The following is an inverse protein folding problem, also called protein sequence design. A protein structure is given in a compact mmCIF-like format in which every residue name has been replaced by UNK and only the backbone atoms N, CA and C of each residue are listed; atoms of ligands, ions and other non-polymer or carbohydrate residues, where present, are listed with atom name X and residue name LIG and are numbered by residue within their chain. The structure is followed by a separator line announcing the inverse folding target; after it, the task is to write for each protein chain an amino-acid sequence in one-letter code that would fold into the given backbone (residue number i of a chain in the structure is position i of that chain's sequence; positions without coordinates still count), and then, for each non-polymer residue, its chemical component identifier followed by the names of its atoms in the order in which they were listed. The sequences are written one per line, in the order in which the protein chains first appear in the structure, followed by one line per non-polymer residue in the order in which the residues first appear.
data_IF_104001187801
#
_entry.id   IF_104001187801
#
_cell.length_a   1.000
_cell.length_b   1.000
_cell.length_c   1.000
_cell.angle_alpha   90.00
_cell.angle_beta   90.00
_cell.angle_gamma   90.00
#
_symmetry.space_group_name_H-M   'P 1'
#
loop_
_entity.id
_entity.type
_entity.pdbx_description
1 polymer ?
#
# COMPACT_ATOMS: atom_id res chain seq x y z
N UNK A 1 75.99 19.11 -0.90
CA UNK A 1 74.38 17.93 -0.63
C UNK A 1 73.34 18.98 -0.86
N UNK A 2 72.97 18.89 -1.99
CA UNK A 2 71.57 19.28 -2.29
C UNK A 2 70.36 19.24 -1.34
N UNK A 3 69.82 20.36 -0.94
CA UNK A 3 68.75 20.31 0.26
C UNK A 3 67.26 20.12 -1.11
N UNK A 4 66.65 19.05 -0.91
CA UNK A 4 65.25 19.31 -2.05
C UNK A 4 64.38 19.96 -1.77
N UNK A 5 63.48 20.52 -2.53
CA UNK A 5 62.35 21.52 -2.03
C UNK A 5 61.20 20.53 -2.01
N UNK A 6 60.24 20.18 -1.06
CA UNK A 6 59.48 19.74 -0.72
C UNK A 6 57.61 20.46 -1.78
N UNK A 7 56.92 19.83 -2.61
CA UNK A 7 55.96 20.48 -3.25
C UNK A 7 55.04 20.45 -2.25
N UNK A 8 54.57 21.61 -2.15
CA UNK A 8 52.82 21.38 -1.52
C UNK A 8 51.94 20.94 -1.90
N UNK A 9 51.32 19.57 -1.44
CA UNK A 9 50.16 19.36 -2.35
C UNK A 9 49.44 19.93 -1.81
N UNK A 10 48.56 21.01 -2.63
CA UNK A 10 47.38 21.33 -2.18
C UNK A 10 46.04 21.07 -2.60
N UNK A 11 45.63 19.94 -1.50
CA UNK A 11 44.76 19.23 -1.37
C UNK A 11 43.00 20.44 -1.42
N UNK A 12 42.76 20.19 -2.88
CA UNK A 12 41.68 20.66 -3.45
C UNK A 12 40.39 19.50 -2.68
N UNK A 13 39.81 19.91 -1.44
CA UNK A 13 38.68 18.96 -1.14
C UNK A 13 37.98 19.31 -2.23
N UNK A 14 37.55 18.39 -3.22
CA UNK A 14 36.26 17.94 -3.83
C UNK A 14 35.18 17.97 -2.83
N UNK A 15 34.46 18.45 -2.48
CA UNK A 15 32.95 18.31 -1.71
C UNK A 15 32.50 17.13 -2.87
N UNK A 16 32.70 16.05 -2.78
CA UNK A 16 31.43 15.00 -3.14
C UNK A 16 30.29 15.14 -2.03
N UNK A 17 29.39 16.12 -3.07
CA UNK A 17 28.10 16.37 -2.26
C UNK A 17 27.74 14.86 -3.13
N UNK A 18 27.13 14.21 -1.98
CA UNK A 18 26.55 12.90 -1.95
C UNK A 18 25.33 13.29 -2.70
N UNK A 19 24.61 13.37 -3.59
CA UNK A 19 23.45 13.29 -4.14
C UNK A 19 22.89 12.20 -3.13
N UNK A 20 22.17 11.90 -2.14
CA UNK A 20 21.38 11.32 -1.55
C UNK A 20 20.06 10.85 -2.36
N UNK A 21 20.14 10.23 -3.45
CA UNK A 21 18.62 10.42 -4.62
C UNK A 21 17.17 10.00 -3.96
N UNK A 22 17.41 9.58 -2.71
CA UNK A 22 16.20 8.83 -1.99
C UNK A 22 15.28 9.41 -1.04
N UNK A 23 15.60 10.56 -0.23
CA UNK A 23 15.65 11.18 0.62
C UNK A 23 14.48 12.55 0.49
N UNK A 24 14.34 12.94 -0.92
CA UNK A 24 13.90 14.24 -1.39
C UNK A 24 12.35 13.71 -2.63
N UNK A 25 11.54 12.99 -2.63
CA UNK A 25 11.09 12.15 -2.93
C UNK A 25 10.50 12.76 -4.42
N UNK A 26 11.63 13.01 -5.22
CA UNK A 26 11.80 13.11 -6.72
C UNK A 26 11.73 14.32 -7.07
N UNK A 27 11.31 15.29 -6.10
CA UNK A 27 11.50 17.30 -6.01
C UNK A 27 12.54 17.66 -6.40
N UNK A 28 13.09 18.46 -7.21
CA UNK A 28 14.68 19.19 -7.90
C UNK A 28 14.63 20.02 -7.16
N UNK A 29 13.64 20.91 -6.55
CA UNK A 29 13.47 22.16 -6.21
C UNK A 29 12.20 21.71 -4.95
N UNK A 30 12.90 22.23 -3.93
CA UNK A 30 11.68 22.51 -2.69
C UNK A 30 11.34 23.40 -2.44
N UNK A 31 10.27 24.07 -3.36
CA UNK A 31 9.89 25.28 -3.16
C UNK A 31 8.94 25.82 -1.91
N UNK A 32 8.32 26.76 -1.79
CA UNK A 32 7.79 27.06 -0.82
C UNK A 32 5.95 26.77 -0.66
N UNK A 33 5.44 25.74 -2.26
CA UNK A 33 4.40 25.03 -1.95
C UNK A 33 4.71 23.81 -1.29
N UNK A 34 5.83 23.28 -1.64
CA UNK A 34 6.29 21.84 -1.42
C UNK A 34 6.58 22.26 -0.16
N UNK A 35 6.95 22.50 0.83
CA UNK A 35 7.42 23.47 2.11
C UNK A 35 6.10 23.24 2.63
N UNK A 36 5.17 23.95 2.30
CA UNK A 36 3.63 24.23 3.11
C UNK A 36 2.80 22.99 2.63
N UNK A 37 3.08 22.36 1.97
CA UNK A 37 2.61 21.25 1.89
C UNK A 37 3.49 19.87 2.96
N UNK A 38 4.48 19.90 2.72
CA UNK A 38 5.26 19.00 3.91
C UNK A 38 5.00 19.26 5.19
N UNK A 39 4.77 20.86 5.69
CA UNK A 39 4.55 20.39 6.84
C UNK A 39 2.91 20.31 7.24
N UNK A 40 2.21 20.88 6.17
CA UNK A 40 0.60 20.40 6.71
C UNK A 40 0.39 18.82 6.54
N UNK A 41 1.24 17.89 6.12
CA UNK A 41 1.26 16.72 5.87
C UNK A 41 2.02 15.90 6.97
N UNK A 42 2.96 16.52 7.47
CA UNK A 42 3.28 16.44 8.88
C UNK A 42 2.02 16.37 9.85
N UNK A 43 1.14 17.44 9.79
CA UNK A 43 0.66 17.86 11.02
C UNK A 43 -0.32 17.05 10.79
N UNK A 44 -0.94 16.57 9.61
CA UNK A 44 -2.26 15.40 9.40
C UNK A 44 -1.93 14.26 10.01
N UNK A 45 -0.25 13.28 9.45
CA UNK A 45 0.31 12.62 9.95
C UNK A 45 0.39 12.28 11.31
N UNK A 46 0.24 12.93 11.79
CA UNK A 46 0.70 13.41 13.87
C UNK A 46 -0.37 13.65 13.95
N UNK A 47 -1.91 13.88 13.36
CA UNK A 47 -3.30 13.94 13.75
C UNK A 47 -4.04 12.39 13.54
N UNK A 48 -3.04 11.93 12.24
CA UNK A 48 -3.66 10.25 12.26
C UNK A 48 -3.50 9.48 12.96
N UNK A 49 -1.80 9.72 13.35
CA UNK A 49 -1.05 8.88 14.44
C UNK A 49 -2.09 7.93 15.65
N UNK A 50 -2.39 6.97 16.04
CA UNK A 50 -2.64 6.70 17.14
C UNK A 50 -1.28 6.35 18.20
N UNK A 51 -1.19 7.04 19.13
CA UNK A 51 -0.09 6.86 20.02
C UNK A 51 0.12 5.45 20.50
N UNK A 52 -1.30 4.52 20.68
CA UNK A 52 -1.26 3.47 21.39
C UNK A 52 -2.26 2.41 20.50
N UNK A 53 -1.41 1.90 19.41
CA UNK A 53 -2.49 1.00 18.21
C UNK A 53 -2.21 0.01 18.92
N UNK A 54 -1.75 -1.02 19.83
CA UNK A 54 -1.57 -2.22 20.59
C UNK A 54 -2.94 -2.23 21.54
N UNK A 55 -3.15 -1.04 22.10
CA UNK A 55 -3.90 -0.69 22.84
C UNK A 55 -5.09 -0.52 22.90
N UNK A 56 -7.07 -0.49 23.37
CA UNK A 56 -7.61 0.76 22.45
C UNK A 56 -9.21 -0.81 21.88
N UNK A 57 -10.43 -0.56 21.92
CA UNK A 57 -10.98 -1.18 22.35
C UNK A 57 -12.56 -1.44 21.27
N UNK A 58 -13.69 -2.03 21.93
CA UNK A 58 -14.60 -2.45 21.37
C UNK A 58 -15.43 -1.41 21.20
N UNK A 59 -15.74 -0.95 19.74
CA UNK A 59 -17.49 -0.57 19.36
C UNK A 59 -17.21 -0.91 17.77
N UNK A 60 -16.90 -1.85 16.71
CA UNK A 60 -16.98 -2.18 15.51
C UNK A 60 -17.46 -3.74 15.47
N UNK A 61 -17.02 -4.58 16.22
CA UNK A 61 -17.29 -6.25 16.37
C UNK A 61 -18.85 -6.69 16.00
N UNK A 62 -19.82 -5.56 16.34
CA UNK A 62 -21.29 -6.29 15.85
C UNK A 62 -21.33 -6.23 14.59
N UNK A 63 -21.23 -5.80 13.46
CA UNK A 63 -21.28 -5.59 12.30
C UNK A 63 -20.09 -6.80 11.81
N UNK A 64 -18.60 -6.70 12.15
CA UNK A 64 -18.12 -7.79 11.78
C UNK A 64 -18.03 -9.12 12.21
N UNK A 65 -18.78 -9.49 13.20
CA UNK A 65 -18.91 -10.66 13.82
C UNK A 65 -20.47 -11.24 13.22
N UNK A 66 -21.69 -10.60 12.77
CA UNK A 66 -22.53 -10.47 12.02
C UNK A 66 -22.53 -11.01 10.62
N UNK A 67 -21.46 -10.53 9.80
CA UNK A 67 -20.91 -10.83 8.57
C UNK A 67 -20.07 -12.02 8.49
N UNK A 68 -19.19 -12.64 10.09
CA UNK A 68 -19.00 -14.06 10.07
C UNK A 68 -18.81 -15.11 10.64
N UNK A 69 -20.42 -15.19 11.49
CA UNK A 69 -21.54 -15.89 12.10
C UNK A 69 -22.15 -17.00 10.96
N UNK A 70 -21.98 -16.37 9.76
CA UNK A 70 -22.24 -17.01 9.20
C UNK A 70 -21.79 -18.79 8.57
N UNK A 71 -20.48 -18.22 9.52
CA UNK A 71 -19.73 -20.32 9.41
C UNK A 71 -19.89 -20.66 10.10
N UNK A 72 -20.47 -20.47 11.70
CA UNK A 72 -20.62 -21.93 12.48
C UNK A 72 -21.85 -22.98 12.48
N UNK A 73 -22.15 -23.02 11.14
CA UNK A 73 -23.22 -24.28 10.85
C UNK A 73 -22.18 -25.07 10.78
N UNK A 74 -22.00 -25.92 12.16
CA UNK A 74 -21.43 -27.47 12.09
C UNK A 74 -22.12 -28.76 11.47
N UNK A 75 -23.39 -28.22 10.77
CA UNK A 75 -23.96 -29.28 10.14
C UNK A 75 -23.83 -29.62 8.64
N UNK A 76 -23.33 -30.80 8.27
CA UNK A 76 -23.67 -31.15 6.74
C UNK A 76 -24.63 -31.14 6.46
N UNK A 77 -24.45 -30.52 5.05
CA UNK A 77 -25.54 -29.84 4.27
C UNK A 77 -24.96 -30.02 3.01
N UNK A 78 -24.89 -31.22 2.21
CA UNK A 78 -24.77 -31.34 1.11
C UNK A 78 -25.93 -30.77 -0.22
N UNK A 79 -26.12 -29.51 0.78
CA UNK A 79 -27.06 -28.79 -0.37
C UNK A 79 -26.15 -27.45 -0.93
N UNK A 80 -26.14 -27.65 -2.10
CA UNK A 80 -25.58 -26.13 -2.97
C UNK A 80 -26.29 -25.41 -2.66
N UNK A 81 -25.81 -24.06 -1.87
CA UNK A 81 -26.34 -22.70 -1.81
C UNK A 81 -26.25 -22.02 -3.22
N UNK A 82 -27.75 -21.68 -3.05
CA UNK A 82 -28.62 -20.86 -4.07
C UNK A 82 -28.66 -19.63 -4.21
N UNK A 83 -28.30 -18.89 -4.13
CA UNK A 83 -28.76 -17.29 -3.25
C UNK A 83 -27.03 -16.09 -3.51
N UNK A 84 -27.27 -15.14 -3.35
CA UNK A 84 -26.50 -14.54 -4.27
C UNK A 84 -24.91 -13.15 -4.43
N UNK A 85 -24.50 -13.45 -3.15
CA UNK A 85 -23.42 -13.09 -2.70
C UNK A 85 -21.83 -14.32 -2.29
N UNK A 86 -21.10 -13.89 -3.14
CA UNK A 86 -19.67 -14.49 -2.98
C UNK A 86 -18.95 -13.79 -2.22
N UNK A 87 -19.09 -12.56 -1.70
CA UNK A 87 -17.43 -11.55 -0.84
C UNK A 87 -17.52 -12.77 0.52
N UNK A 88 -16.62 -13.11 0.92
CA UNK A 88 -15.58 -13.68 1.59
C UNK A 88 -15.20 -12.99 3.25
N UNK A 89 -14.56 -12.00 3.13
CA UNK A 89 -14.38 -11.21 4.01
C UNK A 89 -15.06 -9.63 4.36
N UNK A 90 -14.82 -9.35 5.42
CA UNK A 90 -15.93 -8.49 5.77
C UNK A 90 -15.83 -6.91 5.33
N UNK A 91 -14.97 -6.48 4.26
CA UNK A 91 -14.61 -5.48 3.55
C UNK A 91 -15.40 -5.50 2.43
N UNK A 92 -15.16 -6.90 1.50
CA UNK A 92 -16.43 -7.25 0.83
C UNK A 92 -17.90 -6.96 0.78
N UNK A 93 -17.94 -7.96 1.78
CA UNK A 93 -19.29 -7.67 2.36
C UNK A 93 -19.91 -6.91 2.57
N UNK A 94 -19.43 -5.40 3.07
CA UNK A 94 -19.89 -4.52 3.35
C UNK A 94 -20.69 -3.55 2.07
N UNK A 95 -19.96 -3.91 1.12
CA UNK A 95 -20.37 -2.80 -0.19
C UNK A 95 -20.54 -4.04 -1.37
N UNK A 96 -19.87 -5.01 -1.69
CA UNK A 96 -19.96 -5.89 -2.96
C UNK A 96 -21.12 -6.93 -3.23
N UNK A 97 -22.01 -7.38 -2.22
CA UNK A 97 -22.98 -8.16 -2.18
C UNK A 97 -24.60 -6.97 -2.50
N UNK A 98 -24.06 -5.73 -3.30
CA UNK A 98 -25.16 -4.66 -3.50
C UNK A 98 -25.23 -4.57 -5.01
N UNK A 99 -25.78 -5.21 -5.75
CA UNK A 99 -26.46 -5.47 -7.07
C UNK A 99 -26.40 -4.24 -8.09
N UNK A 100 -26.85 -2.74 -6.34
CA UNK A 100 -26.76 -1.34 -6.99
C UNK A 100 -25.56 -1.04 -6.67
N UNK A 101 -24.51 -1.52 -6.65
CA UNK A 101 -22.88 -1.14 -6.21
C UNK A 101 -22.64 0.33 -7.46
N UNK A 102 -22.91 0.12 -8.60
CA UNK A 102 -22.74 0.62 -10.00
C UNK A 102 -23.32 2.37 -9.62
N UNK A 103 -24.78 1.98 -8.92
CA UNK A 103 -25.91 3.41 -8.73
C UNK A 103 -25.04 3.97 -7.38
N UNK A 104 -24.55 3.45 -6.14
CA UNK A 104 -24.30 3.80 -5.06
C UNK A 104 -23.16 2.64 -4.79
N UNK A 105 -22.11 3.40 -5.88
CA UNK A 105 -20.49 3.46 -6.24
C UNK A 105 -19.24 4.00 -5.14
N UNK A 106 -20.25 5.33 -4.08
CA UNK A 106 -19.48 5.57 -3.17
C UNK A 106 -19.70 5.01 -2.09
N UNK A 107 -20.41 4.03 -1.83
CA UNK A 107 -20.64 3.23 -0.35
C UNK A 107 -19.31 2.56 -0.14
N UNK A 108 -18.49 1.94 -1.36
CA UNK A 108 -17.52 1.83 -1.04
C UNK A 108 -16.32 1.91 0.19
N UNK A 109 -16.37 3.71 0.26
CA UNK A 109 -15.63 4.30 1.20
C UNK A 109 -16.25 4.00 2.80
N UNK A 110 -17.55 3.62 3.05
CA UNK A 110 -17.50 3.34 3.93
C UNK A 110 -17.16 1.79 4.73
N UNK A 111 -16.53 1.18 3.59
CA UNK A 111 -15.95 -0.49 4.02
C UNK A 111 -14.51 -0.06 4.51
N UNK A 112 -13.93 0.46 4.45
CA UNK A 112 -12.76 0.02 4.47
C UNK A 112 -12.15 0.16 6.45
N UNK A 113 -11.59 -0.68 6.63
CA UNK A 113 -10.96 -1.06 7.95
C UNK A 113 -9.24 -0.80 8.30
N UNK A 114 -9.18 -1.10 9.68
CA UNK A 114 -8.10 -1.27 9.68
C UNK A 114 -7.26 0.85 9.82
N UNK A 115 -6.12 0.79 9.76
CA UNK A 115 -5.45 1.85 10.12
C UNK A 115 -6.19 2.99 8.98
N UNK A 116 -6.13 2.81 7.56
CA UNK A 116 -6.88 3.45 6.96
C UNK A 116 -8.25 3.70 6.88
N UNK A 117 -8.98 3.27 7.74
CA UNK A 117 -10.67 3.26 7.84
C UNK A 117 -11.11 4.45 7.60
N UNK A 118 -10.22 5.63 8.03
CA UNK A 118 -10.93 7.09 7.94
C UNK A 118 -10.78 7.73 6.26
N UNK A 119 -9.94 6.79 5.35
CA UNK A 119 -10.20 7.34 3.97
C UNK A 119 -11.30 7.11 3.17
N UNK A 120 -12.28 7.94 3.11
CA UNK A 120 -13.20 8.14 2.34
C UNK A 120 -13.29 9.03 0.81
N UNK A 121 -11.64 9.26 0.70
CA UNK A 121 -11.43 9.37 -0.81
C UNK A 121 -12.07 10.77 -1.37
N UNK A 122 -12.74 10.33 -2.60
CA UNK A 122 -13.34 11.38 -3.35
C UNK A 122 -15.27 11.22 -2.73
N UNK A 123 -15.57 10.70 -1.71
CA UNK A 123 -17.11 10.05 -1.84
C UNK A 123 -17.86 11.93 -1.34
N UNK A 124 -17.49 12.78 -0.98
CA UNK A 124 -18.12 14.10 -1.23
C UNK A 124 -18.36 14.95 -2.48
N UNK A 125 -17.27 14.29 -3.43
CA UNK A 125 -17.04 15.19 -4.71
C UNK A 125 -18.19 14.24 -5.87
N UNK A 126 -17.77 15.08 -6.98
CA UNK A 126 -18.94 14.86 -8.08
C UNK A 126 -18.48 13.41 -8.89
N UNK A 127 -19.14 12.55 -9.46
CA UNK A 127 -18.44 11.46 -9.93
C UNK A 127 -17.58 12.07 -11.30
N UNK A 128 -16.15 11.98 -11.83
CA UNK A 128 -15.01 11.80 -12.91
C UNK A 128 -15.28 10.68 -13.72
N UNK A 129 -15.32 11.21 -14.82
CA UNK A 129 -15.54 9.91 -15.91
C UNK A 129 -14.51 10.03 -16.61
N UNK A 130 -12.97 8.93 -16.53
CA UNK A 130 -11.93 9.47 -17.73
C UNK A 130 -12.75 8.63 -19.37
N UNK A 131 -12.73 9.17 -19.87
CA UNK A 131 -12.92 9.17 -21.25
C UNK A 131 -11.85 8.82 -22.26
N UNK A 132 -11.00 9.02 -22.21
CA UNK A 132 -9.43 9.58 -22.40
C UNK A 132 -8.27 8.90 -21.89
N UNK A 133 -7.52 7.73 -22.63
CA UNK A 133 -6.53 7.25 -21.68
C UNK A 133 -4.85 7.99 -22.37
N UNK A 134 -4.83 8.88 -22.55
CA UNK A 134 -3.51 9.45 -23.14
C UNK A 134 -3.11 10.53 -21.99
N UNK A 135 -1.59 10.46 -22.58
CA UNK A 135 -1.03 10.99 -20.86
C UNK A 135 0.07 11.93 -21.51
N UNK A 136 -0.14 12.76 -22.54
CA UNK A 136 0.45 13.40 -23.82
C UNK A 136 1.11 14.52 -23.27
N UNK A 137 0.55 15.32 -22.80
CA UNK A 137 0.70 16.77 -21.80
C UNK A 137 0.36 16.82 -20.11
N UNK A 138 1.84 16.68 -19.82
CA UNK A 138 2.28 16.68 -18.09
C UNK A 138 1.78 18.58 -18.13
N UNK A 139 1.71 19.21 -18.52
CA UNK A 139 1.47 20.73 -18.25
C UNK A 139 0.09 20.80 -17.86
N UNK A 140 -0.70 20.53 -19.12
CA UNK A 140 -2.14 21.19 -19.52
C UNK A 140 -2.81 19.60 -19.74
N UNK A 141 -3.13 18.57 -19.13
CA UNK A 141 -3.51 17.44 -19.30
C UNK A 141 -5.04 17.86 -19.63
N UNK A 142 -5.81 16.94 -20.74
CA UNK A 142 -6.89 17.30 -21.40
C UNK A 142 -8.31 16.75 -20.34
N UNK A 143 -9.43 17.37 -20.11
CA UNK A 143 -10.74 17.45 -19.64
C UNK A 143 -10.81 15.74 -20.35
N UNK A 144 -10.76 15.05 -19.45
CA UNK A 144 -11.13 13.41 -20.40
C UNK A 144 -10.08 12.53 -19.78
N UNK A 145 -9.09 12.85 -19.51
CA UNK A 145 -7.74 12.41 -18.49
C UNK A 145 -7.86 11.81 -17.09
N UNK A 146 -7.14 10.89 -17.37
CA UNK A 146 -6.54 10.28 -15.50
C UNK A 146 -6.21 11.63 -14.86
N UNK A 147 -4.85 12.08 -15.94
CA UNK A 147 -4.03 13.37 -15.00
C UNK A 147 -4.86 14.45 -15.00
N UNK A 148 -5.71 14.87 -16.08
CA UNK A 148 -6.60 16.47 -15.81
C UNK A 148 -7.52 15.94 -14.18
N UNK A 149 -8.14 14.91 -13.99
CA UNK A 149 -9.13 14.26 -13.24
C UNK A 149 -8.66 14.32 -11.54
N UNK A 150 -7.21 13.62 -11.44
CA UNK A 150 -6.36 13.40 -10.15
C UNK A 150 -5.67 14.77 -9.47
N UNK A 151 -5.84 16.06 -10.33
CA UNK A 151 -5.06 17.41 -10.28
C UNK A 151 -6.62 18.13 -9.84
N UNK A 152 -7.30 17.27 -9.85
CA UNK A 152 -8.37 19.10 -9.41
C UNK A 152 -8.47 19.09 -8.20
N UNK A 153 -8.80 20.50 -7.31
CA UNK A 153 -8.61 20.84 -6.12
C UNK A 153 -9.82 19.70 -5.40
N UNK A 154 -11.01 19.93 -5.79
CA UNK A 154 -12.22 19.65 -4.95
C UNK A 154 -12.05 17.89 -5.36
N UNK A 155 -12.89 17.29 -4.00
CA UNK A 155 -12.84 15.73 -4.03
C UNK A 155 -13.67 15.53 -5.43
N UNK A 156 -12.87 14.15 -6.24
CA UNK A 156 -13.62 13.72 -7.30
C UNK A 156 -13.48 11.78 -6.80
N UNK A 157 -14.58 11.34 -7.23
CA UNK A 157 -14.99 9.98 -7.11
C UNK A 157 -14.51 9.53 -8.90
N UNK A 158 -13.09 9.17 -9.41
CA UNK A 158 -12.62 9.04 -10.78
C UNK A 158 -13.14 7.47 -10.91
N UNK A 159 -14.07 7.69 -12.35
CA UNK A 159 -14.10 6.08 -12.47
C UNK A 159 -14.03 6.40 -14.50
N UNK A 160 -14.15 4.74 -15.26
CA UNK A 160 -13.55 4.63 -16.55
C UNK A 160 -14.95 4.45 -17.27
N UNK A 161 -15.20 5.05 -18.41
CA UNK A 161 -15.88 5.01 -19.05
C UNK A 161 -15.98 3.43 -19.89
N UNK A 162 -14.88 2.90 -20.15
CA UNK A 162 -14.51 1.33 -21.05
C UNK A 162 -13.49 1.08 -20.31
N UNK A 163 -12.83 -0.51 -20.52
CA UNK A 163 -11.58 -1.01 -20.50
C UNK A 163 -10.63 0.22 -20.79
N UNK A 164 -9.28 0.29 -20.55
CA UNK A 164 -8.38 1.25 -20.56
C UNK A 164 -7.11 0.85 -20.23
N UNK A 165 -5.82 0.77 -21.21
CA UNK A 165 -4.30 0.69 -20.66
C UNK A 165 -3.77 2.42 -20.75
N UNK A 166 -3.59 3.11 -19.60
CA UNK A 166 -2.87 3.84 -19.53
C UNK A 166 -1.76 4.02 -19.16
N UNK A 167 -1.04 4.55 -20.16
CA UNK A 167 0.40 4.55 -20.27
C UNK A 167 0.87 5.86 -19.54
N UNK A 168 1.49 5.46 -18.29
CA UNK A 168 1.93 7.52 -17.93
C UNK A 168 2.85 7.66 -18.08
N UNK A 169 3.29 8.92 -19.26
CA UNK A 169 4.69 9.26 -19.62
C UNK A 169 5.36 9.42 -18.63
N UNK A 170 5.26 10.55 -17.38
CA UNK A 170 6.01 10.71 -16.46
C UNK A 170 5.17 10.36 -14.74
N UNK A 171 5.49 10.06 -13.80
CA UNK A 171 4.84 10.35 -13.08
C UNK A 171 3.68 11.46 -12.67
N UNK A 172 2.37 10.50 -12.33
CA UNK A 172 1.03 10.63 -12.30
C UNK A 172 1.25 11.54 -10.37
N UNK A 173 1.35 12.54 -10.19
CA UNK A 173 0.72 13.35 -9.18
C UNK A 173 -0.55 13.29 -8.57
N UNK A 174 -1.25 12.58 -7.71
CA UNK A 174 -2.54 12.70 -7.31
C UNK A 174 -2.73 13.73 -6.11
N UNK A 175 -3.83 14.42 -5.92
CA UNK A 175 -4.28 15.40 -4.93
C UNK A 175 -4.60 14.67 -4.18
N UNK A 176 -5.22 15.66 -2.97
CA UNK A 176 -6.18 14.97 -1.48
C UNK A 176 -7.66 14.63 -2.44
N UNK A 177 -7.97 13.87 -1.48
CA UNK A 177 -9.67 14.07 -1.36
C UNK A 177 -10.15 13.06 -3.14
N UNK A 178 -9.11 12.15 -3.56
CA UNK A 178 -9.63 11.37 -4.19
C UNK A 178 -9.60 10.27 -4.07
N UNK A 179 -11.09 9.47 -5.07
CA UNK A 179 -10.77 7.86 -5.04
C UNK A 179 -10.27 7.23 -6.50
N UNK A 180 -10.03 6.68 -7.49
CA UNK A 180 -9.92 6.23 -8.23
C UNK A 180 -10.23 4.63 -8.30
N UNK A 181 -11.50 4.26 -9.23
CA UNK A 181 -11.87 3.47 -8.87
C UNK A 181 -12.39 2.99 -10.10
N UNK A 182 -11.87 1.91 -10.50
CA UNK A 182 -11.79 0.79 -11.86
C UNK A 182 -13.14 0.21 -12.19
N UNK A 183 -13.44 -0.50 -11.06
CA UNK A 183 -14.92 -0.83 -10.75
C UNK A 183 -15.77 -0.99 -12.23
N UNK A 184 -16.53 -1.76 -12.87
CA UNK A 184 -17.04 -1.62 -14.24
C UNK A 184 -16.53 -1.20 -15.24
N UNK A 185 -14.86 -1.24 -15.29
CA UNK A 185 -14.10 -1.50 -16.14
C UNK A 185 -12.88 -2.22 -16.08
N UNK A 186 -11.83 -2.58 -17.32
CA UNK A 186 -10.74 -3.73 -16.99
C UNK A 186 -9.61 -2.27 -17.40
N UNK A 187 -9.07 -1.97 -16.27
CA UNK A 187 -8.34 -0.59 -16.36
C UNK A 187 -7.00 -1.04 -16.05
N UNK A 188 -5.96 -1.44 -17.48
CA UNK A 188 -4.29 -0.87 -16.55
C UNK A 188 -4.07 0.14 -16.61
N UNK A 189 -3.34 -0.02 -15.49
CA UNK A 189 -1.67 1.57 -15.88
C UNK A 189 -0.60 0.65 -16.04
N UNK A 190 0.27 0.52 -16.82
CA UNK A 190 1.00 -0.06 -17.50
C UNK A 190 2.22 0.46 -18.51
N UNK A 191 3.12 -0.17 -18.28
CA UNK A 191 3.93 0.24 -19.11
C UNK A 191 4.80 1.68 -19.18
N UNK A 192 4.40 2.60 -18.21
CA UNK A 192 4.89 4.00 -17.95
C UNK A 192 5.73 4.35 -16.26
N UNK A 193 5.75 5.14 -16.01
CA UNK A 193 6.09 5.94 -14.83
C UNK A 193 4.97 5.25 -13.78
N UNK A 194 4.97 5.51 -12.44
CA UNK A 194 4.68 5.38 -10.91
C UNK A 194 2.89 6.16 -11.37
N UNK A 195 2.25 5.87 -9.80
CA UNK A 195 1.31 6.84 -9.48
C UNK A 195 1.71 7.19 -8.19
N UNK A 196 1.85 8.67 -7.74
CA UNK A 196 2.97 9.20 -6.42
C UNK A 196 1.81 9.98 -5.90
N UNK A 197 1.55 10.08 -4.09
CA UNK A 197 1.00 10.11 -3.15
C UNK A 197 2.19 10.99 -2.31
N UNK A 198 2.16 12.59 -2.93
CA UNK A 198 3.11 13.08 -1.81
C UNK A 198 2.28 14.06 -1.05
N UNK A 199 2.61 14.04 0.42
CA UNK A 199 1.83 14.83 1.25
C UNK A 199 1.20 15.84 0.81
N UNK A 200 -0.17 14.12 0.66
CA UNK A 200 -1.32 14.15 0.49
C UNK A 200 -2.39 13.62 1.30
N UNK A 201 -3.65 13.65 1.41
CA UNK A 201 -4.34 13.18 2.35
C UNK A 201 -5.49 12.29 1.79
N UNK A 202 -7.11 11.42 2.23
CA UNK A 202 -7.81 11.13 2.03
C UNK A 202 -8.10 11.07 0.41
N UNK A 203 -6.87 9.39 0.58
CA UNK A 203 -6.87 9.04 -1.06
C UNK A 203 -7.85 7.31 -0.83
N UNK A 204 -8.73 7.04 -2.01
CA UNK A 204 -8.49 5.66 -2.38
C UNK A 204 -8.66 5.13 -3.89
N UNK A 205 -7.37 3.72 -3.59
CA UNK A 205 -6.90 3.81 -5.35
C UNK A 205 -7.67 1.97 -4.83
N UNK A 206 -8.46 1.60 -5.92
CA UNK A 206 -9.54 0.77 -5.83
C UNK A 206 -9.76 0.24 -7.33
N UNK A 207 -9.43 -1.22 -7.69
CA UNK A 207 -10.04 -1.89 -8.67
C UNK A 207 -8.85 -1.67 -9.80
N UNK A 208 -7.88 -1.55 -9.99
CA UNK A 208 -6.66 -1.50 -10.77
C UNK A 208 -6.00 -2.89 -11.05
N UNK A 209 -5.25 -2.79 -12.45
CA UNK A 209 -4.50 -3.56 -13.05
C UNK A 209 -2.69 -2.72 -12.69
N UNK A 210 -1.92 -2.95 -12.30
CA UNK A 210 -0.36 -2.13 -11.97
C UNK A 210 0.56 -2.60 -12.57
N UNK A 211 0.86 -2.65 -13.50
CA UNK A 211 2.37 -3.48 -13.92
C UNK A 211 3.16 -2.77 -14.79
N UNK A 212 4.22 -3.76 -15.23
CA UNK A 212 5.36 -3.13 -16.15
C UNK A 212 5.86 -1.79 -16.47
N UNK A 213 5.62 -0.85 -14.97
CA UNK A 213 5.86 0.23 -14.87
C UNK A 213 7.30 0.30 -14.62
N UNK A 214 8.05 1.63 -15.16
CA UNK A 214 9.39 2.12 -15.57
C UNK A 214 9.73 3.39 -14.79
N UNK A 215 10.85 3.02 -14.80
CA UNK A 215 11.41 4.73 -14.34
C UNK A 215 10.96 6.00 -15.00
N UNK A 216 10.66 7.07 -14.37
CA UNK A 216 9.73 7.92 -15.90
C UNK A 216 11.46 9.20 -15.23
N UNK A 217 11.76 9.95 -16.47
CA UNK A 217 12.80 11.22 -16.79
C UNK A 217 12.93 12.04 -16.35
N UNK A 218 11.37 12.47 -15.46
CA UNK A 218 11.21 13.77 -14.60
C UNK A 218 10.90 14.79 -15.79
N UNK A 219 10.96 16.21 -15.35
CA UNK A 219 11.07 17.05 -16.29
C UNK A 219 9.92 17.96 -15.56
N UNK A 220 9.19 18.77 -16.53
CA UNK A 220 8.40 19.56 -15.69
C UNK A 220 7.02 19.14 -15.92
N UNK A 221 6.56 18.64 -14.46
CA UNK A 221 5.09 17.94 -14.27
C UNK A 221 4.30 18.85 -13.14
N UNK A 222 2.67 19.04 -13.95
CA UNK A 222 2.22 19.31 -13.16
C UNK A 222 1.67 18.80 -11.71
N UNK A 223 1.71 19.09 -10.94
CA UNK A 223 0.85 18.57 -9.32
C UNK A 223 -0.43 19.07 -9.04
N UNK A 224 -0.47 20.10 -9.02
CA UNK A 224 -2.36 20.65 -9.09
C UNK A 224 -2.87 21.64 -9.70
N UNK A 225 -4.05 22.05 -9.96
CA UNK A 225 -4.47 23.41 -11.20
C UNK A 225 -3.68 24.66 -11.31
N UNK A 226 -3.02 25.05 -9.82
CA UNK A 226 -2.03 25.78 -9.43
C UNK A 226 -0.78 25.56 -9.62
N UNK A 227 -0.25 24.86 -9.63
CA UNK A 227 1.19 24.07 -9.39
C UNK A 227 1.11 23.39 -10.28
N UNK A 228 2.88 23.53 -11.04
CA UNK A 228 4.00 22.54 -11.91
C UNK A 228 5.29 22.73 -11.30
N UNK A 229 6.07 22.02 -11.18
CA UNK A 229 7.51 22.03 -10.84
C UNK A 229 8.28 20.83 -11.68
N UNK A 230 9.67 21.13 -11.60
CA UNK A 230 10.72 20.18 -11.53
C UNK A 230 11.11 18.94 -11.08
N UNK A 231 10.67 17.59 -11.89
CA UNK A 231 10.63 16.58 -11.15
C UNK A 231 11.91 15.63 -11.47
N UNK A 232 12.65 15.14 -10.63
CA UNK A 232 13.63 14.15 -10.92
C UNK A 232 12.92 13.55 -11.57
N UNK A 233 14.06 12.13 -12.15
CA UNK A 233 13.90 10.73 -12.51
C UNK A 233 13.05 9.88 -11.52
N UNK A 234 11.65 9.30 -11.74
CA UNK A 234 11.58 8.10 -10.81
C UNK A 234 11.47 6.86 -10.66
N UNK A 235 11.79 6.46 -9.66
CA UNK A 235 12.03 4.89 -9.17
C UNK A 235 11.41 4.30 -10.81
N UNK A 236 9.91 4.00 -10.70
CA UNK A 236 9.70 3.40 -11.35
C UNK A 236 8.79 2.42 -10.47
N UNK A 237 8.21 2.76 -9.58
CA UNK A 237 7.43 1.69 -8.95
C UNK A 237 5.64 1.80 -9.46
N UNK A 238 4.96 1.08 -8.66
CA UNK A 238 3.56 0.52 -8.60
C UNK A 238 2.98 2.14 -8.26
N UNK A 239 3.10 1.94 -6.97
CA UNK A 239 2.39 3.18 -5.94
C UNK A 239 3.45 3.88 -4.89
N UNK A 240 3.51 4.88 -5.24
CA UNK A 240 4.97 5.49 -3.83
C UNK A 240 3.94 6.29 -3.28
N UNK A 241 3.88 6.47 -1.88
CA UNK A 241 3.30 7.09 -0.53
C UNK A 241 4.39 7.95 0.22
N UNK A 242 4.41 9.34 -0.15
CA UNK A 242 5.48 9.83 0.78
C UNK A 242 4.73 11.27 1.93
N UNK A 243 4.60 10.49 2.72
CA UNK A 243 3.97 11.78 3.68
C UNK A 243 2.84 11.42 4.05
N UNK A 244 2.19 10.81 3.23
CA UNK A 244 1.02 10.73 2.77
C UNK A 244 -0.27 9.83 4.18
N UNK A 245 -1.51 10.45 4.00
CA UNK A 245 -2.27 10.26 5.65
C UNK A 245 -3.57 9.66 5.10
N UNK A 246 -4.41 8.53 5.91
CA UNK A 246 -5.80 8.06 5.58
C UNK A 246 -5.56 7.48 4.13
N UNK A 247 -5.18 6.56 3.68
CA UNK A 247 -4.77 6.01 2.31
C UNK A 247 -5.78 4.65 2.63
N UNK A 248 -6.69 4.40 1.46
CA UNK A 248 -6.59 2.69 1.36
C UNK A 248 -6.44 2.71 -0.40
N UNK A 249 -5.61 1.17 -0.07
CA UNK A 249 -5.58 1.03 -1.48
C UNK A 249 -6.36 -0.32 -1.30
N UNK A 250 -7.15 -1.05 -2.39
CA UNK A 250 -7.63 -2.11 -2.16
C UNK A 250 -8.05 -2.51 -3.87
N UNK A 251 -8.06 -4.23 -3.39
CA UNK A 251 -8.39 -4.58 -4.67
C UNK A 251 -7.94 -4.20 -6.14
N UNK A 252 -6.32 -4.16 -5.69
CA UNK A 252 -5.26 -4.12 -6.92
C UNK A 252 -4.66 -5.15 -6.82
N UNK A 253 -4.42 -5.67 -8.84
CA UNK A 253 -3.51 -6.57 -9.26
C UNK A 253 -2.30 -5.93 -9.70
N UNK A 254 -1.00 -6.73 -8.72
CA UNK A 254 0.37 -5.61 -9.44
C UNK A 254 1.26 -7.06 -9.68
N UNK A 255 1.95 -6.44 -10.52
CA UNK A 255 3.32 -7.48 -10.68
C UNK A 255 4.18 -6.53 -11.87
N UNK A 256 5.57 -6.98 -11.84
CA UNK A 256 6.79 -7.02 -12.62
C UNK A 256 6.62 -5.20 -12.95
N UNK A 257 6.26 -4.49 -11.67
CA UNK A 257 7.18 -3.42 -12.17
C UNK A 257 8.45 -2.80 -11.94
N UNK A 258 9.21 -1.67 -12.49
CA UNK A 258 10.58 -1.89 -12.61
C UNK A 258 11.71 -1.80 -11.09
N UNK A 259 10.73 -1.14 -9.84
CA UNK A 259 11.54 -1.09 -8.81
C UNK A 259 10.67 -1.79 -7.62
N UNK A 260 9.88 -0.95 -6.75
CA UNK A 260 8.93 -1.03 -5.86
C UNK A 260 7.20 -1.55 -6.59
N UNK A 261 6.40 -2.55 -5.94
CA UNK A 261 4.79 -2.04 -5.80
C UNK A 261 4.36 -1.32 -5.35
N UNK A 262 4.71 -1.54 -4.24
CA UNK A 262 3.68 -0.13 -2.97
C UNK A 262 5.13 -0.03 -2.12
N UNK A 263 5.35 1.62 -1.89
CA UNK A 263 6.41 2.30 -0.97
C UNK A 263 5.05 3.04 -0.15
N UNK A 264 5.51 2.82 1.09
CA UNK A 264 5.02 4.13 1.67
C UNK A 264 6.14 3.94 2.98
N UNK A 265 6.00 5.60 2.76
CA UNK A 265 7.48 6.33 3.22
C UNK A 265 7.29 7.54 3.53
N UNK A 266 8.61 7.80 4.32
CA UNK A 266 8.61 9.60 4.70
C UNK A 266 7.27 10.27 5.83
N UNK A 267 7.13 9.58 7.01
CA UNK A 267 6.17 9.48 7.85
C UNK A 267 4.40 9.58 6.74
N UNK A 268 4.33 8.59 5.71
CA UNK A 268 3.19 8.05 5.65
C UNK A 268 2.63 7.11 6.50
N UNK A 269 1.20 7.29 6.75
CA UNK A 269 0.45 6.45 7.93
C UNK A 269 -0.93 6.74 8.11
N UNK A 270 -1.59 5.93 8.74
CA UNK A 270 -3.15 5.50 8.33
C UNK A 270 -3.39 4.86 7.46
N UNK A 271 -2.65 3.83 6.85
CA UNK A 271 -2.40 3.42 5.19
C UNK A 271 -3.35 1.53 5.79
N UNK A 272 -4.07 1.71 4.75
CA UNK A 272 -4.98 -0.14 4.53
C UNK A 272 -3.98 -0.24 3.26
N UNK A 273 -4.07 -1.11 3.21
CA UNK A 273 -3.72 -1.83 2.09
C UNK A 273 -4.15 -3.72 2.10
N UNK A 274 -5.77 -3.56 0.85
CA UNK A 274 -6.43 -4.75 1.37
C UNK A 274 -7.06 -5.74 0.59
N UNK A 275 -6.79 -6.86 0.09
CA UNK A 275 -7.81 -7.31 -1.23
C UNK A 275 -7.00 -7.14 -2.15
N UNK A 276 -5.46 -6.91 -2.07
CA UNK A 276 -4.89 -6.70 -2.94
C UNK A 276 -4.02 -8.49 -3.56
N UNK A 277 -3.46 -8.25 -4.73
CA UNK A 277 -3.00 -9.86 -5.63
C UNK A 277 -1.98 -9.35 -6.19
N UNK A 278 -0.65 -10.12 -5.82
CA UNK A 278 0.59 -9.28 -5.64
C UNK A 278 1.43 -10.48 -6.41
N UNK A 279 2.29 -10.58 -7.61
CA UNK A 279 2.87 -11.73 -8.24
C UNK A 279 4.24 -11.19 -8.96
N UNK A 280 4.95 -12.16 -9.31
CA UNK A 280 5.85 -11.67 -10.65
C UNK A 280 6.92 -10.54 -9.93
N UNK A 281 7.32 -10.21 -8.71
CA UNK A 281 8.08 -9.16 -8.62
C UNK A 281 9.37 -9.67 -7.12
N UNK A 282 10.06 -8.80 -7.31
CA UNK A 282 11.15 -9.01 -6.29
C UNK A 282 11.64 -8.18 -4.69
N UNK A 283 11.18 -6.47 -5.10
CA UNK A 283 10.91 -6.09 -4.43
C UNK A 283 9.38 -5.50 -3.84
N UNK A 284 8.49 -6.26 -3.17
CA UNK A 284 7.17 -6.25 -3.10
C UNK A 284 6.85 -4.90 -2.35
N UNK A 285 6.70 -5.09 -1.30
CA UNK A 285 6.07 -3.62 -0.63
C UNK A 285 7.59 -3.21 0.62
N UNK A 286 7.75 -1.93 0.50
CA UNK A 286 8.51 -1.06 1.41
C UNK A 286 7.76 -0.13 2.46
N UNK A 287 7.40 -0.51 3.49
CA UNK A 287 7.21 1.04 4.93
C UNK A 287 8.67 1.31 5.25
N UNK A 288 8.91 2.33 4.85
CA UNK A 288 9.65 3.18 5.74
C UNK A 288 11.49 2.86 4.40
N UNK A 289 11.67 3.73 4.11
CA UNK A 289 12.56 4.11 3.09
C UNK A 289 13.96 4.18 3.56
N UNK A 290 14.08 4.51 4.30
CA UNK A 290 15.76 4.35 5.02
C UNK A 290 15.93 4.19 6.64
N UNK A 291 17.12 3.94 6.53
CA UNK A 291 17.76 3.14 8.24
C UNK A 291 18.21 4.43 9.07
N UNK A 292 18.12 5.95 8.41
CA UNK A 292 18.27 7.36 9.25
C UNK A 292 16.75 8.10 9.15
N UNK A 293 15.93 7.59 9.08
CA UNK A 293 14.79 8.47 9.14
C UNK A 293 13.96 7.78 10.16
N UNK A 294 14.07 8.32 11.47
CA UNK A 294 13.28 7.96 12.74
C UNK A 294 11.80 8.80 12.76
N UNK A 295 11.63 10.17 11.90
CA UNK A 295 10.11 10.23 11.44
C UNK A 295 9.34 9.44 11.19
N UNK A 296 9.44 8.54 10.46
CA UNK A 296 8.63 7.29 9.94
C UNK A 296 8.41 5.97 11.38
N UNK A 297 8.49 6.59 12.54
CA UNK A 297 8.15 5.64 13.81
C UNK A 297 6.61 6.26 13.74
N UNK A 298 6.27 7.13 13.09
CA UNK A 298 4.51 7.41 13.37
C UNK A 298 3.42 6.69 12.07
N UNK A 299 4.43 5.54 11.39
CA UNK A 299 4.10 4.91 10.55
C UNK A 299 2.84 3.82 10.94
N UNK A 300 2.09 3.57 10.53
CA UNK A 300 0.62 2.56 11.14
C UNK A 300 0.50 2.40 9.45
N UNK A 301 0.43 0.88 9.13
CA UNK A 301 -0.33 0.22 8.47
C UNK A 301 -0.91 -1.02 8.18
N UNK A 302 -1.78 -1.10 8.07
CA UNK A 302 -2.68 -2.27 8.00
C UNK A 302 -2.42 -3.58 6.33
N UNK A 303 -2.07 -4.94 6.38
CA UNK A 303 -2.32 -5.81 5.16
C UNK A 303 -3.06 -6.71 6.07
N UNK A 304 -4.09 -6.51 4.89
CA UNK A 304 -5.32 -7.66 5.46
C UNK A 304 -5.87 -7.67 3.69
N UNK A 305 -6.07 -9.67 4.24
CA UNK A 305 -6.70 -10.17 3.36
C UNK A 305 -6.02 -10.07 1.60
N UNK A 306 -4.86 -9.80 1.47
CA UNK A 306 -3.98 -9.95 0.32
C UNK A 306 -3.56 -11.65 -0.32
N UNK A 307 -3.51 -11.60 -1.47
CA UNK A 307 -2.82 -12.78 -1.89
C UNK A 307 -1.50 -12.84 -2.03
N UNK A 308 -0.48 -13.01 -1.83
CA UNK A 308 0.55 -12.47 -2.04
C UNK A 308 1.15 -14.17 -2.93
N UNK A 309 1.41 -14.08 -4.12
CA UNK A 309 0.46 -15.21 -5.01
C UNK A 309 2.57 -15.84 -5.93
N UNK A 310 2.65 -16.50 -6.68
CA UNK A 310 3.84 -17.16 -7.29
C UNK A 310 4.46 -15.60 -7.87
N UNK A 311 5.66 -15.69 -8.07
CA UNK A 311 7.04 -15.19 -8.59
C UNK A 311 7.24 -14.36 -7.70
N UNK A 312 6.73 -13.89 -6.40
CA UNK A 312 7.73 -13.07 -5.68
C UNK A 312 9.03 -13.38 -5.07
N UNK A 313 9.65 -12.62 -4.19
CA UNK A 313 11.40 -12.75 -3.73
C UNK A 313 10.97 -12.49 -2.41
N UNK A 314 10.40 -11.35 -2.38
CA UNK A 314 11.22 -10.79 -0.62
C UNK A 314 9.94 -9.53 -0.03
N UNK A 315 9.77 -8.78 0.38
CA UNK A 315 9.52 -7.72 1.07
C UNK A 315 7.79 -7.66 1.07
N UNK A 316 6.94 -8.38 1.89
CA UNK A 316 5.44 -8.88 1.91
C UNK A 316 5.20 -8.45 3.19
N UNK A 317 5.80 -7.53 4.22
CA UNK A 317 6.30 -6.33 3.95
C UNK A 317 8.09 -6.71 4.23
N UNK A 318 8.70 -5.55 4.00
CA UNK A 318 9.84 -4.97 4.68
C UNK A 318 9.45 -3.73 5.20
N UNK A 319 9.83 -3.49 7.02
CA UNK A 319 9.46 -2.17 7.93
C UNK A 319 10.46 -1.96 8.02
N UNK A 320 10.76 -0.99 8.48
CA UNK A 320 11.39 0.46 9.13
C UNK A 320 10.50 0.77 9.91
N UNK A 321 10.58 1.08 11.23
CA UNK A 321 10.71 2.26 12.36
C UNK A 321 8.90 1.82 12.76
N UNK A 322 8.18 2.24 12.55
CA UNK A 322 7.07 1.90 12.23
C UNK A 322 6.05 0.58 12.77
N UNK A 323 4.65 0.69 13.09
CA UNK A 323 3.83 -0.38 13.12
C UNK A 323 3.16 -0.99 11.89
N UNK A 324 3.38 -2.52 11.40
CA UNK A 324 2.08 -2.90 10.88
C UNK A 324 1.70 -4.07 11.52
N UNK A 325 -0.36 -4.12 10.83
CA UNK A 325 -0.69 -5.27 11.59
C UNK A 325 -0.74 -6.03 10.17
N UNK A 326 -0.15 -7.08 9.95
CA UNK A 326 -0.46 -8.12 9.36
C UNK A 326 -1.44 -9.32 9.55
N UNK A 327 -2.71 -8.78 9.11
CA UNK A 327 -4.02 -9.81 9.36
C UNK A 327 -4.46 -10.64 8.32
N UNK A 328 -4.86 -11.61 8.23
CA UNK A 328 -5.15 -12.71 7.29
C UNK A 328 -5.24 -12.97 5.58
N UNK A 329 -3.66 -12.44 5.26
CA UNK A 329 -3.36 -12.57 4.16
C UNK A 329 -2.51 -13.78 4.15
N UNK A 330 -2.59 -14.46 2.54
CA UNK A 330 -2.45 -15.49 2.13
C UNK A 330 -0.99 -15.34 1.41
N UNK A 331 -0.05 -16.09 1.70
CA UNK A 331 1.56 -15.98 1.20
C UNK A 331 1.51 -17.61 0.64
N UNK A 332 1.15 -17.38 -0.64
CA UNK A 332 1.56 -19.26 -1.39
C UNK A 332 2.89 -19.27 -1.49
N UNK A 333 3.43 -17.92 -1.89
CA UNK A 333 4.92 -17.71 -2.33
C UNK A 333 5.71 -16.99 -2.22
N UNK A 334 7.05 -17.22 -1.76
CA UNK A 334 8.09 -16.25 -1.74
C UNK A 334 9.44 -17.06 -2.23
N UNK A 335 10.45 -16.09 -2.47
CA UNK A 335 11.77 -16.51 -3.04
C UNK A 335 12.84 -16.63 -1.90
N UNK A 336 12.87 -15.96 -1.13
CA UNK A 336 13.64 -15.43 0.23
C UNK A 336 13.04 -15.06 1.28
N UNK A 337 12.14 -14.17 1.87
CA UNK A 337 11.19 -14.37 2.56
C UNK A 337 10.29 -13.48 2.61
N UNK A 338 8.98 -13.72 3.42
CA UNK A 338 7.91 -13.50 3.09
C UNK A 338 7.77 -11.84 4.46
N UNK A 339 8.02 -11.98 5.21
CA UNK A 339 8.04 -10.47 6.26
C UNK A 339 9.23 -10.26 6.53
N UNK A 340 9.61 -8.87 6.39
CA UNK A 340 11.08 -8.98 7.02
C UNK A 340 10.97 -6.96 7.65
N UNK A 341 12.18 -6.64 8.11
CA UNK A 341 12.48 -5.57 8.63
C UNK A 341 14.04 -4.32 8.97
N UNK A 342 13.66 -3.71 9.76
CA UNK A 342 15.23 -3.00 9.97
C UNK A 342 14.74 -2.08 10.94
N UNK A 343 15.73 -1.41 12.02
CA UNK A 343 15.31 -0.25 12.74
C UNK A 343 14.39 -0.42 13.62
N UNK A 344 14.21 -1.35 14.60
CA UNK A 344 13.04 -1.65 15.33
C UNK A 344 11.46 -1.56 15.24
N UNK A 345 11.07 -1.57 13.82
CA UNK A 345 9.92 -1.89 13.74
C UNK A 345 8.99 -2.90 14.62
N UNK A 346 7.66 -2.55 14.83
CA UNK A 346 6.88 -3.38 15.41
C UNK A 346 6.23 -3.94 14.43
N UNK A 347 5.67 -5.50 14.36
CA UNK A 347 5.19 -5.95 13.35
C UNK A 347 4.04 -7.13 14.44
N UNK A 348 2.94 -7.18 14.13
CA UNK A 348 1.80 -7.90 14.12
C UNK A 348 1.44 -8.66 13.62
N UNK A 349 1.65 -10.61 13.55
CA UNK A 349 1.14 -10.94 11.91
C UNK A 349 0.14 -11.82 12.99
N UNK A 350 -1.30 -11.77 12.32
CA UNK A 350 -2.61 -12.73 12.85
C UNK A 350 -3.29 -13.25 11.90
N UNK A 351 -3.10 -14.33 12.22
CA UNK A 351 -3.99 -15.31 11.17
C UNK A 351 -3.84 -15.47 9.70
N UNK A 352 -2.47 -14.99 9.80
CA UNK A 352 -1.88 -15.25 7.92
C UNK A 352 -1.87 -16.68 7.69
N UNK A 353 -2.08 -17.44 6.70
CA UNK A 353 -1.15 -18.70 5.89
C UNK A 353 0.23 -18.45 4.69
N UNK A 354 1.23 -19.15 5.75
CA UNK A 354 2.69 -19.34 5.13
C UNK A 354 2.81 -20.68 4.73
N UNK A 355 2.75 -20.80 3.34
CA UNK A 355 3.23 -21.78 2.36
C UNK A 355 4.60 -21.66 2.21
N UNK A 356 5.28 -22.50 2.79
CA UNK A 356 6.48 -21.97 2.60
C UNK A 356 7.43 -22.63 1.04
N UNK A 357 7.89 -22.15 0.51
CA UNK A 357 8.26 -22.69 -1.03
C UNK A 357 9.37 -23.93 -0.25
N UNK A 358 9.95 -25.17 -1.74
CA UNK A 358 9.92 -26.35 -1.52
C UNK A 358 11.56 -25.85 -0.74
N UNK A 359 12.75 -25.23 -1.28
CA UNK A 359 13.90 -24.83 -0.79
C UNK A 359 13.81 -24.47 0.48
N UNK A 360 14.99 -25.66 1.02
CA UNK A 360 14.73 -25.16 2.34
C UNK A 360 15.17 -24.68 3.40
N UNK A 361 16.07 -23.45 2.71
CA UNK A 361 16.87 -22.19 2.99
C UNK A 361 15.75 -21.14 3.00
N UNK A 362 14.47 -21.37 2.54
CA UNK A 362 13.69 -20.36 2.94
C UNK A 362 11.91 -20.34 3.62
N UNK A 363 12.42 -21.65 4.33
CA UNK A 363 11.09 -21.86 5.46
C UNK A 363 10.86 -20.47 6.34
N UNK A 364 11.84 -19.88 7.16
CA UNK A 364 12.04 -18.91 7.99
C UNK A 364 10.75 -17.54 7.10
N UNK A 365 10.37 -17.39 7.97
CA UNK A 365 8.68 -16.07 6.78
C UNK A 365 9.60 -14.94 7.91
N UNK A 366 10.35 -14.58 8.28
CA UNK A 366 10.96 -13.62 8.90
C UNK A 366 12.36 -13.09 8.67
N UNK A 367 12.62 -12.30 8.50
CA UNK A 367 14.23 -11.69 8.00
C UNK A 367 14.57 -10.50 8.96
N UNK A 368 15.46 -10.24 9.64
CA UNK A 368 15.48 -8.89 10.53
C UNK A 368 17.01 -8.48 9.55
N UNK A 369 17.24 -7.74 8.69
CA UNK A 369 17.83 -7.29 7.72
C UNK A 369 19.25 -8.21 8.05
N UNK A 370 20.24 -6.93 8.26
CA UNK A 370 21.77 -7.36 8.73
C UNK A 370 21.91 -6.94 10.11
N UNK A 371 20.96 -7.25 10.87
CA UNK A 371 20.91 -6.66 12.22
C UNK A 371 21.30 -7.78 12.98
N UNK A 372 22.34 -7.77 14.04
CA UNK A 372 22.64 -8.64 15.04
C UNK A 372 21.64 -9.04 15.87
N UNK A 373 21.35 -10.07 16.19
CA UNK A 373 20.63 -10.76 17.41
C UNK A 373 20.02 -9.86 18.73
N UNK A 374 21.47 -9.67 19.30
CA UNK A 374 21.27 -8.63 19.78
C UNK A 374 20.47 -7.62 20.36
N UNK A 375 20.72 -6.89 19.34
CA UNK A 375 19.95 -5.90 18.86
C UNK A 375 18.35 -6.04 18.60
N UNK A 376 18.15 -6.75 17.23
CA UNK A 376 16.86 -7.28 16.93
C UNK A 376 16.00 -8.05 17.70
N UNK A 377 16.51 -8.70 18.95
CA UNK A 377 15.61 -9.82 19.69
C UNK A 377 15.33 -8.62 20.61
N UNK A 378 15.16 -7.27 20.86
CA UNK A 378 14.13 -6.44 21.61
C UNK A 378 13.01 -6.09 20.71
N UNK A 379 12.74 -6.34 19.40
CA UNK A 379 12.04 -5.82 18.60
C UNK A 379 10.81 -6.46 18.85
N UNK A 380 9.64 -5.72 18.61
CA UNK A 380 8.15 -6.53 19.02
C UNK A 380 7.63 -6.79 17.72
N UNK A 381 8.06 -8.39 17.30
CA UNK A 381 7.82 -9.05 15.88
C UNK A 381 6.81 -10.53 16.20
N UNK A 382 5.46 -10.65 16.25
CA UNK A 382 4.63 -11.62 17.40
C UNK A 382 3.93 -12.29 16.05
N UNK A 383 3.34 -13.40 16.44
CA UNK A 383 2.39 -14.23 15.84
C UNK A 383 1.97 -14.89 16.09
N UNK A 384 0.46 -15.01 15.93
CA UNK A 384 -0.90 -15.63 16.50
C UNK A 384 -1.49 -16.15 15.61
N UNK A 385 -1.99 -17.47 15.59
CA UNK A 385 -3.21 -18.05 14.84
C UNK A 385 -2.67 -18.30 13.36
N UNK A 386 -1.56 -17.84 13.16
CA UNK A 386 -0.88 -18.01 11.61
C UNK A 386 -1.19 -19.50 11.43
N UNK A 387 -1.10 -19.85 10.08
CA UNK A 387 -1.18 -21.28 9.64
C UNK A 387 0.10 -21.25 8.95
N UNK A 388 1.58 -22.21 9.59
CA UNK A 388 2.57 -22.56 8.86
C UNK A 388 2.15 -23.83 7.91
N UNK A 389 2.78 -23.99 6.72
CA UNK A 389 2.66 -25.34 5.68
C UNK A 389 3.56 -25.15 5.18
N UNK A 390 3.86 -26.47 4.63
CA UNK A 390 5.30 -27.19 4.93
C UNK A 390 6.65 -26.65 4.97
N UNK A 391 6.75 -26.50 6.34
CA UNK A 391 8.00 -26.29 7.65
C UNK A 391 8.06 -24.96 7.19
N UNK A 392 7.11 -23.88 7.05
CA UNK A 392 6.87 -22.81 7.23
C UNK A 392 7.12 -22.45 9.04
N UNK A 393 7.76 -21.22 9.46
CA UNK A 393 7.96 -21.01 10.74
C UNK A 393 8.32 -19.32 11.07
N UNK A 394 7.74 -18.79 11.83
CA UNK A 394 7.70 -17.26 12.41
C UNK A 394 8.86 -17.52 13.85
N UNK A 395 9.88 -16.62 13.84
CA UNK A 395 10.54 -16.49 14.88
C UNK A 395 9.95 -15.25 15.41
N UNK A 396 9.83 -15.43 16.77
CA UNK A 396 8.72 -14.28 17.61
C UNK A 396 10.24 -13.17 18.25
N UNK A 397 10.28 -12.43 18.35
CA UNK A 397 11.11 -11.37 19.18
C UNK A 397 10.31 -10.19 20.16
N UNK A 398 11.04 -9.74 21.21
CA UNK A 398 10.79 -8.49 21.95
C UNK A 398 9.31 -8.81 22.68
N UNK A 399 8.91 -8.22 23.33
CA UNK A 399 7.62 -8.09 24.41
C UNK A 399 6.48 -8.96 23.60
N UNK A 400 5.28 -10.02 24.23
CA UNK A 400 4.23 -10.01 23.71
C UNK A 400 3.21 -8.66 23.29
N UNK A 401 2.18 -8.99 22.50
CA UNK A 401 1.28 -7.82 22.63
C UNK A 401 0.46 -8.51 22.70
N UNK A 402 -0.17 -8.02 23.87
CA UNK A 402 -1.59 -8.76 24.00
C UNK A 402 -2.27 -7.37 23.91
N UNK A 403 -4.12 -8.14 23.50
CA UNK A 403 -5.22 -7.10 23.96
C UNK A 403 -5.66 -6.32 22.40
N UNK A 404 -5.12 -6.75 21.08
CA UNK A 404 -5.10 -6.01 19.72
C UNK A 404 -6.46 -5.40 19.17
N UNK A 405 -7.66 -5.21 20.22
CA UNK A 405 -9.19 -5.01 19.46
C UNK A 405 -9.83 -3.67 19.73
N UNK A 406 -9.30 -2.87 18.38
CA UNK A 406 -9.55 -1.74 18.11
C UNK A 406 -9.93 -1.13 17.19
N UNK A 407 -10.98 -0.45 16.80
CA UNK A 407 -11.40 0.10 15.42
C UNK A 407 -10.30 0.29 14.44
N UNK A 408 -9.09 0.65 14.89
CA UNK A 408 -8.03 0.75 13.35
C UNK A 408 -7.63 -0.76 13.47
N UNK A 409 -7.92 -2.26 13.85
CA UNK A 409 -7.16 -3.34 13.90
C UNK A 409 -8.63 -4.14 13.11
N UNK A 410 -8.17 -4.98 12.74
CA UNK A 410 -9.14 -6.16 11.81
C UNK A 410 -8.97 -7.66 12.97
N UNK A 411 -9.98 -7.83 13.31
CA UNK A 411 -9.88 -9.19 14.34
C UNK A 411 -9.55 -10.33 13.30
N UNK A 412 -8.40 -10.98 14.10
CA UNK A 412 -7.77 -12.18 13.02
C UNK A 412 -8.88 -13.29 13.29
N UNK A 413 -9.25 -13.99 12.05
CA UNK A 413 -9.50 -14.97 11.77
C UNK A 413 -8.67 -16.64 12.15
N UNK A 414 -8.76 -17.29 12.14
CA UNK A 414 -7.57 -18.45 11.70
C UNK A 414 -7.35 -18.69 10.52
N UNK A 415 -5.75 -18.73 10.44
CA UNK A 415 -4.79 -19.18 9.25
C UNK A 415 -5.93 -20.27 8.11
N UNK A 416 -6.42 -20.79 8.62
CA UNK A 416 -7.23 -21.90 7.96
C UNK A 416 -8.18 -21.43 7.26
N UNK A 417 -8.81 -20.38 7.68
CA UNK A 417 -10.16 -19.83 6.87
C UNK A 417 -9.44 -19.15 5.60
N UNK A 418 -7.92 -18.54 5.60
CA UNK A 418 -7.29 -17.47 4.96
C UNK A 418 -7.72 -17.65 3.44
N UNK A 419 -7.78 -18.97 2.95
CA UNK A 419 -7.67 -18.89 1.47
C UNK A 419 -8.80 -19.28 1.21
N UNK A 420 -10.02 -19.15 1.90
CA UNK A 420 -11.73 -18.44 2.02
C UNK A 420 -11.30 -17.03 1.49
N UNK A 421 -10.64 -16.62 2.31
CA UNK A 421 -11.04 -14.81 2.89
C UNK A 421 -10.83 -13.85 1.78
N UNK A 422 -9.44 -14.95 1.11
CA UNK A 422 -8.58 -13.85 -0.17
C UNK A 422 -8.82 -14.46 -1.29
N UNK A 423 -10.02 -15.05 -1.50
CA UNK A 423 -9.82 -16.27 -3.13
C UNK A 423 -10.26 -15.20 -4.03
N UNK A 424 -10.70 -13.81 -3.71
CA UNK A 424 -10.99 -12.85 -4.70
C UNK A 424 -9.85 -10.97 -4.54
N UNK A 425 -9.12 -11.77 -4.25
CA UNK A 425 -7.88 -10.88 -3.96
C UNK A 425 -7.68 -10.50 -5.58
N UNK A 426 -7.14 -9.39 -5.56
CA UNK A 426 -6.69 -8.52 -7.12
C UNK A 426 -7.73 -7.93 -7.53
N UNK A 427 -8.01 -6.95 -8.77
CA UNK A 427 -8.54 -6.68 -9.93
C UNK A 427 -10.04 -7.36 -9.49
N UNK A 428 -11.34 -6.70 -9.72
CA UNK A 428 -12.44 -7.33 -9.73
C UNK A 428 -13.44 -7.10 -11.48
N UNK A 429 -13.81 -8.31 -11.65
CA UNK A 429 -14.25 -8.16 -13.06
C UNK A 429 -15.88 -7.79 -12.30
N UNK A 430 -16.65 -6.81 -12.23
CA UNK A 430 -17.66 -5.93 -11.66
C UNK A 430 -18.43 -5.76 -12.65
N UNK A 431 -19.26 -6.06 -12.92
CA UNK A 431 -20.49 -5.54 -14.53
C UNK A 431 -21.27 -4.54 -13.61
N UNK A 432 -22.27 -4.00 -14.21
CA UNK A 432 -23.01 -3.02 -13.73
C UNK A 432 -24.44 -3.97 -13.69
N UNK A 433 -25.18 -3.77 -12.70
CA UNK A 433 -26.99 -4.67 -12.50
C UNK A 433 -26.75 -6.14 -12.04
N UNK A 434 -25.18 -6.08 -11.79
CA UNK A 434 -24.64 -7.35 -11.16
C UNK A 434 -24.37 -6.73 -9.47
N UNK A 435 -24.41 -7.90 -8.64
CA UNK A 435 -23.54 -8.09 -7.74
C UNK A 435 -21.81 -8.16 -8.53
N UNK A 436 -21.29 -7.48 -7.79
CA UNK A 436 -19.82 -7.96 -7.56
C UNK A 436 -19.42 -8.91 -6.47
#
# INVERSE_FOLDING_TARGET
MEEYAKPKLLILCLLLVAFFPALMANIAEFDEVWQNRAREAKKASRAAYNPHPEQVTQNFNKEVHKALDGLNSTRRSLNKYSGPCMATNPIDRCWRCDKNWATNRKRLADCALGFGHKATGGKAGEIYVVTDSSDDDLLNPKPGTLRYAVLQPQPLWIIFAHDMIIKLSEELMVTSNKTIDGRGANVHIANGAQITLQFVKNVIIHGLHIHDNKAGNGGMIRDSVDHFGFRTRSDGDGISLFGSSDVWIDHISMWNCQDGLIDVIMASTAVTISNCHFTHHNEVLLFGGSDTYPDDEVMQVTLAFNHFGNGLVQRMPRIRWGFAHVVNNDYTHWLMYAIGGSQHPTIVSQGNRFVAPSNPFCKEVTKRGYTPESEWKSWNWSSEGDLMVNGAFFVESGSKINNLSNKDMIPAKPGTSVARLTRFAGALNCAKDKAC
#
